data_IF_958035719269
#
_entry.id   IF_958035719269
#
_cell.length_a   1.000
_cell.length_b   1.000
_cell.length_c   1.000
_cell.angle_alpha   90.00
_cell.angle_beta   90.00
_cell.angle_gamma   90.00
#
_symmetry.space_group_name_H-M   'P 1'
#
loop_
_entity.id
_entity.type
_entity.pdbx_description
1 polymer ?
#
# COMPACT_ATOMS: atom_id res chain seq x y z
N UNK A 1 0.22 -39.70 -14.61
CA UNK A 1 -0.55 -38.53 -13.99
C UNK A 1 1.03 -37.82 -13.63
N UNK A 2 1.23 -36.79 -14.94
CA UNK A 2 2.20 -36.06 -14.70
C UNK A 2 2.10 -34.46 -14.53
N UNK A 3 3.12 -34.57 -13.28
CA UNK A 3 2.57 -33.44 -11.92
C UNK A 3 3.03 -32.16 -13.27
N UNK A 4 2.20 -31.03 -13.36
CA UNK A 4 1.66 -29.59 -14.26
C UNK A 4 2.84 -28.88 -13.09
N UNK A 5 3.92 -29.06 -13.36
CA UNK A 5 4.87 -28.18 -12.63
C UNK A 5 5.26 -27.09 -13.43
N UNK A 6 4.68 -25.64 -13.09
CA UNK A 6 5.15 -25.14 -14.30
C UNK A 6 6.97 -24.66 -13.83
N UNK A 7 7.57 -24.60 -14.79
CA UNK A 7 8.95 -24.70 -14.99
C UNK A 7 9.75 -23.21 -14.09
N UNK A 8 10.09 -23.56 -13.08
CA UNK A 8 10.48 -22.53 -12.46
C UNK A 8 11.52 -21.38 -13.04
N UNK A 9 10.88 -20.48 -13.01
CA UNK A 9 11.57 -18.69 -14.13
C UNK A 9 12.81 -18.85 -13.42
N UNK A 10 13.62 -19.40 -12.02
CA UNK A 10 14.83 -18.62 -11.75
C UNK A 10 15.19 -20.33 -11.25
N UNK A 11 16.63 -20.61 -12.12
CA UNK A 11 17.49 -21.59 -11.82
C UNK A 11 18.52 -21.56 -11.05
N UNK A 12 18.77 -22.46 -9.91
CA UNK A 12 19.83 -22.04 -8.80
C UNK A 12 20.92 -22.77 -8.90
N UNK A 13 22.18 -22.23 -9.31
CA UNK A 13 23.56 -23.06 -9.83
C UNK A 13 24.08 -22.48 -8.41
N UNK A 14 25.25 -23.51 -8.08
CA UNK A 14 26.24 -23.07 -6.69
C UNK A 14 27.16 -22.83 -7.73
N UNK A 15 27.45 -21.60 -6.97
CA UNK A 15 28.56 -20.54 -7.69
C UNK A 15 30.01 -21.31 -7.42
N UNK A 16 30.98 -21.13 -8.51
CA UNK A 16 32.10 -21.86 -8.63
C UNK A 16 32.85 -20.98 -9.19
N UNK A 17 34.60 -21.01 -9.39
CA UNK A 17 35.01 -20.35 -10.09
C UNK A 17 35.90 -19.20 -9.03
N UNK A 18 35.92 -17.77 -9.71
CA UNK A 18 36.19 -16.52 -8.83
C UNK A 18 35.09 -15.52 -8.51
N UNK A 19 33.95 -16.43 -8.56
CA UNK A 19 32.60 -15.58 -8.03
C UNK A 19 32.79 -15.87 -6.61
N UNK A 20 32.61 -14.15 -5.88
CA UNK A 20 32.55 -13.90 -4.27
C UNK A 20 30.90 -13.94 -4.32
N UNK A 21 29.66 -14.54 -4.84
CA UNK A 21 28.50 -14.81 -4.53
C UNK A 21 28.28 -16.52 -3.82
N UNK A 22 27.78 -16.67 -3.12
CA UNK A 22 27.67 -18.60 -2.66
C UNK A 22 26.73 -18.94 -3.62
N UNK A 23 26.15 -18.56 -4.06
CA UNK A 23 25.15 -19.14 -5.21
C UNK A 23 25.01 -17.82 -6.87
N UNK A 24 24.70 -18.58 -7.83
CA UNK A 24 23.90 -17.77 -8.87
C UNK A 24 22.37 -18.40 -8.94
N UNK A 25 21.67 -17.48 -9.38
CA UNK A 25 20.29 -17.48 -9.74
C UNK A 25 20.17 -17.40 -11.51
N UNK A 26 19.86 -18.38 -12.52
CA UNK A 26 19.70 -17.83 -13.55
C UNK A 26 18.62 -17.75 -13.89
N UNK A 27 17.94 -16.49 -14.98
CA UNK A 27 16.26 -16.40 -14.69
C UNK A 27 16.33 -16.74 -16.25
N UNK A 28 15.60 -17.99 -16.32
CA UNK A 28 14.95 -18.70 -17.64
C UNK A 28 13.52 -17.16 -18.32
N UNK A 29 14.06 -16.44 -18.22
CA UNK A 29 12.85 -15.26 -18.46
C UNK A 29 12.36 -14.82 -20.04
N UNK A 30 11.55 -14.57 -20.35
CA UNK A 30 11.28 -13.88 -21.53
C UNK A 30 10.55 -12.93 -21.79
N UNK A 31 10.38 -11.74 -22.01
CA UNK A 31 9.50 -10.82 -22.44
C UNK A 31 8.31 -10.94 -23.02
N UNK A 32 7.45 -10.74 -22.53
CA UNK A 32 5.71 -10.98 -23.34
C UNK A 32 5.76 -9.91 -24.14
N UNK A 33 4.64 -9.43 -24.70
CA UNK A 33 4.25 -8.64 -26.14
C UNK A 33 3.47 -7.44 -25.38
N UNK A 34 2.64 -8.00 -24.57
CA UNK A 34 2.06 -6.54 -23.77
C UNK A 34 2.51 -6.23 -22.11
N UNK A 35 2.29 -5.06 -22.37
CA UNK A 35 3.57 -4.33 -21.32
C UNK A 35 2.95 -5.00 -19.70
N UNK A 36 1.81 -5.05 -19.75
CA UNK A 36 0.80 -5.55 -18.25
C UNK A 36 1.54 -6.84 -17.77
N UNK A 37 1.85 -7.87 -18.72
CA UNK A 37 2.25 -8.80 -18.40
C UNK A 37 3.17 -9.06 -18.29
N UNK A 38 4.32 -8.29 -18.74
CA UNK A 38 5.64 -7.67 -19.23
C UNK A 38 5.91 -7.61 -17.38
N UNK A 39 5.51 -6.70 -17.01
CA UNK A 39 5.40 -5.75 -15.75
C UNK A 39 4.87 -7.05 -14.74
N UNK A 40 4.15 -8.16 -14.88
CA UNK A 40 3.79 -8.53 -13.95
C UNK A 40 5.22 -10.10 -13.85
N UNK A 41 5.39 -10.17 -14.91
CA UNK A 41 6.65 -11.00 -14.83
C UNK A 41 8.21 -10.89 -14.50
N UNK A 42 7.92 -9.66 -14.43
CA UNK A 42 9.18 -8.91 -13.93
C UNK A 42 9.18 -8.94 -12.24
N UNK A 43 7.89 -8.31 -11.95
CA UNK A 43 7.61 -8.59 -10.52
C UNK A 43 7.50 -10.23 -10.06
N UNK A 44 6.98 -11.13 -10.56
CA UNK A 44 7.37 -12.67 -9.73
C UNK A 44 8.71 -13.00 -10.21
N UNK A 45 9.27 -12.53 -10.63
CA UNK A 45 10.93 -12.31 -11.26
C UNK A 45 11.51 -12.71 -9.94
N UNK A 46 11.36 -11.71 -9.71
CA UNK A 46 12.04 -10.14 -8.40
C UNK A 46 11.36 -11.59 -7.21
N UNK A 47 10.47 -11.83 -6.92
CA UNK A 47 9.68 -12.41 -6.03
C UNK A 47 10.51 -13.92 -5.91
N UNK A 48 10.30 -14.80 -6.92
CA UNK A 48 10.90 -15.96 -6.59
C UNK A 48 12.29 -16.26 -6.51
N UNK A 49 13.05 -15.16 -6.85
CA UNK A 49 14.46 -15.52 -6.61
C UNK A 49 14.71 -14.57 -4.91
N UNK A 50 13.81 -13.87 -4.73
CA UNK A 50 14.02 -13.78 -3.07
C UNK A 50 13.36 -14.92 -2.14
N UNK A 51 12.34 -15.31 -2.36
CA UNK A 51 11.77 -16.47 -1.70
C UNK A 51 12.84 -17.84 -1.83
N UNK A 52 13.21 -17.92 -3.20
CA UNK A 52 14.58 -19.08 -3.22
C UNK A 52 15.63 -18.60 -2.26
N UNK A 53 15.82 -17.21 -2.44
CA UNK A 53 17.79 -16.96 -1.79
C UNK A 53 16.89 -16.66 -0.02
N UNK A 54 15.51 -16.86 0.88
CA UNK A 54 15.25 -16.44 1.72
C UNK A 54 15.16 -18.08 2.23
N UNK A 55 14.25 -19.14 1.54
CA UNK A 55 14.58 -20.28 2.06
C UNK A 55 15.97 -21.47 2.52
N UNK A 56 16.94 -20.33 1.56
CA UNK A 56 18.17 -21.24 1.65
C UNK A 56 18.91 -20.44 2.35
N UNK A 57 18.24 -19.27 3.64
CA UNK A 57 19.05 -18.66 4.48
C UNK A 57 19.66 -17.92 4.01
N UNK A 58 20.07 -17.27 2.91
CA UNK A 58 20.96 -15.97 2.59
C UNK A 58 20.30 -14.50 2.82
N UNK A 59 21.55 -13.67 3.33
CA UNK A 59 20.86 -12.33 4.25
C UNK A 59 21.14 -11.41 2.91
N UNK A 60 21.50 -11.49 1.89
CA UNK A 60 21.49 -10.67 0.85
C UNK A 60 21.44 -11.26 -0.37
N UNK A 61 21.10 -10.55 -1.90
CA UNK A 61 20.98 -11.19 -2.96
C UNK A 61 21.44 -9.44 -3.90
N UNK A 62 21.69 -10.16 -4.88
CA UNK A 62 21.74 -8.68 -5.78
C UNK A 62 21.61 -9.33 -7.19
N UNK A 63 20.48 -8.19 -7.64
CA UNK A 63 20.32 -8.57 -9.10
C UNK A 63 20.62 -7.24 -10.20
N UNK A 64 21.12 -8.42 -11.21
CA UNK A 64 21.08 -6.93 -12.84
C UNK A 64 20.47 -6.18 -12.89
N UNK A 65 20.56 -4.97 -13.64
CA UNK A 65 19.62 -4.46 -14.12
C UNK A 65 18.35 -5.31 -15.29
N UNK A 66 18.08 -6.11 -14.88
CA UNK A 66 16.85 -6.76 -15.36
C UNK A 66 15.71 -5.98 -16.35
N UNK A 67 15.90 -6.38 -17.90
CA UNK A 67 14.75 -5.38 -18.68
C UNK A 67 14.98 -4.37 -19.42
N UNK A 68 16.16 -3.36 -18.83
CA UNK A 68 16.44 -2.29 -18.98
C UNK A 68 16.99 -1.58 -20.43
N UNK A 69 17.68 -2.91 -20.77
CA UNK A 69 18.99 -2.95 -22.17
C UNK A 69 18.09 -3.50 -23.44
N UNK A 70 17.50 -4.24 -23.72
CA UNK A 70 17.22 -5.23 -24.57
C UNK A 70 15.77 -5.64 -25.15
N UNK A 71 14.83 -4.73 -24.31
CA UNK A 71 13.21 -4.99 -24.84
C UNK A 71 12.41 -4.09 -25.13
N UNK A 72 13.37 -2.62 -25.40
CA UNK A 72 12.43 -1.73 -25.43
C UNK A 72 11.42 -0.86 -24.57
N UNK A 73 10.93 -1.60 -23.49
CA UNK A 73 10.69 -0.49 -22.55
C UNK A 73 11.86 0.52 -21.55
N UNK A 74 11.02 1.54 -21.06
CA UNK A 74 11.99 2.63 -21.38
C UNK A 74 12.06 2.21 -19.21
N UNK A 75 13.41 3.05 -19.01
CA UNK A 75 14.47 2.30 -17.80
C UNK A 75 13.86 2.96 -16.51
N UNK A 76 12.99 4.09 -16.87
CA UNK A 76 11.88 4.53 -15.76
C UNK A 76 10.86 3.23 -14.92
N UNK A 77 10.09 2.55 -15.95
CA UNK A 77 8.88 2.14 -15.82
C UNK A 77 9.80 1.04 -15.11
N UNK A 78 10.67 0.45 -15.57
CA UNK A 78 11.05 -1.28 -15.08
C UNK A 78 12.50 -1.02 -13.97
N UNK A 79 12.86 0.34 -13.64
CA UNK A 79 13.80 0.29 -12.23
C UNK A 79 12.08 0.63 -11.29
N UNK A 80 10.95 1.65 -11.67
CA UNK A 80 9.88 1.75 -10.96
C UNK A 80 9.57 0.30 -10.71
N UNK A 81 9.29 -0.75 -10.89
CA UNK A 81 8.76 -2.11 -10.87
C UNK A 81 9.68 -2.68 -9.92
N UNK A 82 11.01 -2.72 -10.42
CA UNK A 82 12.16 -3.65 -9.54
C UNK A 82 12.31 -3.30 -7.81
N UNK A 83 12.46 -1.77 -8.25
CA UNK A 83 12.36 -1.22 -6.89
C UNK A 83 11.25 -1.34 -5.82
N UNK A 84 10.15 -1.24 -6.50
CA UNK A 84 8.80 -1.08 -5.79
C UNK A 84 8.65 -2.81 -4.86
N UNK A 85 8.99 -3.54 -5.92
CA UNK A 85 8.44 -4.98 -5.39
C UNK A 85 9.88 -5.39 -4.51
N UNK A 86 11.18 -4.79 -4.67
CA UNK A 86 12.34 -5.45 -3.90
C UNK A 86 11.85 -4.87 -2.42
N UNK A 87 11.43 -3.37 -2.62
CA UNK A 87 11.14 -2.90 -1.64
C UNK A 87 10.50 -3.73 -0.46
N UNK A 88 8.79 -3.67 -1.05
CA UNK A 88 8.01 -4.65 -0.18
C UNK A 88 8.57 -5.68 0.07
N UNK A 89 9.75 -7.05 -0.42
CA UNK A 89 10.63 -8.02 0.06
C UNK A 89 11.02 -7.78 1.16
N UNK A 90 12.15 -6.78 1.18
CA UNK A 90 13.30 -6.75 1.95
C UNK A 90 12.42 -6.82 3.94
N UNK A 91 11.57 -6.07 3.75
CA UNK A 91 10.73 -5.86 5.24
C UNK A 91 9.95 -7.66 5.45
N UNK A 92 9.40 -8.41 4.77
CA UNK A 92 9.15 -9.78 4.34
C UNK A 92 10.42 -10.51 4.94
N UNK A 93 11.28 -10.79 4.10
CA UNK A 93 12.19 -11.54 3.86
C UNK A 93 13.20 -11.39 4.90
N UNK A 94 13.60 -10.31 5.41
CA UNK A 94 14.56 -9.66 6.66
C UNK A 94 16.10 -9.94 5.38
N UNK A 95 16.05 -9.84 3.82
CA UNK A 95 17.17 -9.69 3.42
C UNK A 95 17.22 -8.13 3.01
N UNK A 96 18.89 -8.36 2.77
CA UNK A 96 19.37 -7.14 1.93
C UNK A 96 19.50 -7.50 0.61
N UNK A 97 18.76 -6.60 -0.58
CA UNK A 97 18.29 -6.44 -1.58
C UNK A 97 19.46 -5.55 -2.64
N UNK A 98 20.31 -5.67 -3.37
CA UNK A 98 20.74 -4.68 -4.29
C UNK A 98 20.57 -4.32 -5.89
N UNK A 99 21.36 -3.61 -6.62
CA UNK A 99 21.00 -3.85 -7.62
C UNK A 99 22.12 -3.29 -8.50
N UNK A 100 22.92 -4.01 -9.13
CA UNK A 100 24.33 -4.55 -9.50
C UNK A 100 23.84 -3.48 -11.06
N UNK A 101 24.80 -1.99 -11.43
CA UNK A 101 24.22 -1.72 -12.57
C UNK A 101 25.73 -1.72 -13.37
N UNK A 102 25.98 -1.52 -14.48
CA UNK A 102 27.47 -1.75 -15.51
C UNK A 102 28.04 -0.15 -15.17
N UNK A 103 29.18 -0.04 -14.94
CA UNK A 103 29.89 1.67 -14.69
C UNK A 103 29.22 2.17 -16.08
N UNK A 104 29.16 1.96 -17.54
CA UNK A 104 28.90 2.46 -18.80
C UNK A 104 26.98 2.67 -18.69
N UNK A 105 26.27 2.46 -18.21
CA UNK A 105 24.89 2.70 -17.86
C UNK A 105 24.91 3.46 -16.66
N UNK A 106 24.82 4.79 -17.04
CA UNK A 106 24.88 5.85 -15.99
C UNK A 106 23.48 6.36 -15.86
N UNK A 107 22.78 6.24 -17.14
CA UNK A 107 21.08 6.66 -16.93
C UNK A 107 20.08 5.10 -16.67
N UNK A 108 20.21 4.28 -16.34
CA UNK A 108 19.94 3.24 -15.95
C UNK A 108 20.08 3.70 -14.12
N UNK A 109 21.61 3.67 -13.87
CA UNK A 109 22.05 3.47 -12.52
C UNK A 109 21.51 4.98 -12.21
N UNK A 110 21.13 6.66 -12.68
CA UNK A 110 20.45 7.31 -11.84
C UNK A 110 18.81 6.91 -11.89
N UNK A 111 17.93 6.21 -12.73
CA UNK A 111 16.61 5.72 -12.71
C UNK A 111 16.27 4.90 -11.54
N UNK A 112 17.47 3.99 -11.29
CA UNK A 112 17.30 3.20 -10.17
C UNK A 112 17.46 4.18 -8.70
N UNK A 113 18.55 4.74 -9.01
CA UNK A 113 18.54 5.99 -7.47
C UNK A 113 17.79 6.59 -7.35
N UNK A 114 16.96 7.21 -8.30
CA UNK A 114 15.59 7.81 -8.16
C UNK A 114 15.06 7.70 -7.88
N UNK A 115 14.43 6.43 -8.18
CA UNK A 115 13.43 5.33 -7.53
C UNK A 115 13.37 5.02 -5.65
N UNK A 116 14.75 4.53 -5.59
CA UNK A 116 15.01 4.28 -4.64
C UNK A 116 15.33 5.71 -3.54
N UNK A 117 15.31 6.90 -3.74
CA UNK A 117 15.17 8.26 -3.14
C UNK A 117 13.76 8.45 -3.22
N UNK A 118 13.08 8.47 -3.90
CA UNK A 118 11.82 8.48 -3.90
C UNK A 118 10.72 8.01 -2.66
N UNK A 119 11.12 6.48 -2.87
CA UNK A 119 10.27 5.88 -1.84
C UNK A 119 11.63 6.14 -0.33
N UNK A 120 12.73 6.59 -0.02
CA UNK A 120 13.04 7.12 0.91
C UNK A 120 13.06 8.59 1.32
N UNK A 121 12.53 9.09 0.50
CA UNK A 121 11.56 10.57 0.75
C UNK A 121 9.54 10.02 1.27
N UNK A 122 9.45 8.89 0.86
CA UNK A 122 8.38 8.47 1.01
C UNK A 122 7.70 7.55 2.79
N UNK A 123 9.23 7.85 3.20
CA UNK A 123 9.23 7.10 4.53
C UNK A 123 10.07 8.00 5.98
N UNK A 124 10.69 9.55 5.03
CA UNK A 124 10.91 10.53 6.26
C UNK A 124 9.42 11.45 6.63
N UNK A 125 9.21 11.89 7.62
CA UNK A 125 8.02 13.09 7.53
C UNK A 125 8.57 14.28 6.35
N UNK A 126 7.55 13.97 5.11
CA UNK A 126 8.17 14.91 3.91
C UNK A 126 7.40 16.40 4.59
N UNK A 127 8.24 17.66 4.22
CA UNK A 127 7.07 18.96 4.45
C UNK A 127 6.37 18.81 3.23
N UNK A 128 5.55 17.76 2.96
CA UNK A 128 4.57 17.95 2.28
C UNK A 128 3.40 18.43 1.97
N UNK A 129 3.16 19.74 2.02
CA UNK A 129 1.77 21.04 2.09
C UNK A 129 1.10 20.55 2.43
N UNK A 130 0.16 19.58 4.13
CA UNK A 130 -0.63 19.36 4.29
C UNK A 130 -2.13 20.38 3.83
N UNK A 131 -2.41 19.76 2.99
CA UNK A 131 -3.72 20.05 2.81
C UNK A 131 -4.82 20.06 3.92
N UNK A 132 -5.72 21.05 4.54
CA UNK A 132 -6.36 21.43 5.26
C UNK A 132 -7.23 22.24 5.54
N UNK A 133 -8.79 22.13 5.82
CA UNK A 133 -9.68 22.59 5.93
C UNK A 133 -10.61 22.25 7.20
N UNK A 134 -11.20 23.49 8.18
CA UNK A 134 -12.06 23.74 8.63
C UNK A 134 -13.73 23.56 8.32
N UNK A 135 -14.50 22.44 9.21
CA UNK A 135 -15.37 22.06 8.75
C UNK A 135 -16.18 21.94 9.82
N UNK A 136 -17.27 23.38 10.02
CA UNK A 136 -17.74 23.17 11.70
C UNK A 136 -16.69 23.19 12.70
N UNK A 137 -16.91 22.67 13.70
CA UNK A 137 -15.91 22.02 14.36
C UNK A 137 -14.81 21.36 14.49
N UNK A 138 -14.90 20.49 13.90
CA UNK A 138 -14.05 19.49 12.85
C UNK A 138 -12.76 20.20 11.70
N UNK A 139 -11.80 19.01 11.26
CA UNK A 139 -10.75 19.56 10.61
C UNK A 139 -10.68 18.08 9.37
N UNK A 140 -10.89 18.26 8.29
CA UNK A 140 -10.66 17.46 7.20
C UNK A 140 -8.74 17.48 6.97
N UNK A 141 -7.93 16.67 6.90
CA UNK A 141 -6.99 16.97 6.24
C UNK A 141 -6.36 15.82 5.17
N UNK A 142 -5.45 16.32 4.00
CA UNK A 142 -4.55 15.17 3.52
C UNK A 142 -3.20 15.33 3.72
N UNK A 143 -2.66 13.99 3.81
CA UNK A 143 -1.09 14.15 3.76
C UNK A 143 -0.95 12.60 2.97
N UNK A 144 0.20 12.99 2.26
CA UNK A 144 0.99 11.55 1.81
C UNK A 144 1.84 11.14 3.02
N UNK A 145 1.98 9.49 2.91
CA UNK A 145 2.29 8.62 4.06
C UNK A 145 1.63 7.41 4.11
N UNK A 146 1.97 6.76 5.58
CA UNK A 146 1.75 5.56 5.36
C UNK A 146 0.59 5.33 6.89
N UNK A 147 -0.71 4.86 6.72
CA UNK A 147 -1.10 4.91 7.61
C UNK A 147 -0.99 4.24 9.04
N UNK A 148 0.50 3.56 8.75
CA UNK A 148 0.76 2.57 10.40
C UNK A 148 1.39 3.52 11.11
N UNK A 149 2.03 4.70 10.37
CA UNK A 149 3.21 5.58 10.90
C UNK A 149 2.04 6.60 11.99
N UNK A 150 0.53 6.74 11.73
CA UNK A 150 -0.17 7.81 12.02
C UNK A 150 -0.68 8.26 13.77
N UNK A 151 -0.32 9.03 14.32
CA UNK A 151 -0.37 9.36 15.61
C UNK A 151 -1.85 10.07 15.45
N UNK A 152 -3.06 9.19 15.83
CA UNK A 152 -4.18 9.74 15.75
C UNK A 152 -4.78 8.57 17.03
N UNK A 153 -6.23 8.91 16.96
CA UNK A 153 -6.95 7.76 18.50
C UNK A 153 -7.14 6.80 17.93
N UNK A 154 -7.91 6.95 16.65
CA UNK A 154 -7.87 5.40 15.34
C UNK A 154 -7.47 5.83 14.14
N UNK A 155 -6.81 4.41 13.42
CA UNK A 155 -7.15 4.50 12.18
C UNK A 155 -7.59 3.03 11.74
N UNK A 156 -8.25 3.46 10.50
CA UNK A 156 -8.76 2.93 9.65
C UNK A 156 -8.21 1.78 8.47
N UNK A 157 -8.43 0.78 8.83
CA UNK A 157 -7.93 -0.42 7.61
C UNK A 157 -9.11 -1.18 7.13
N UNK A 158 -8.68 -1.87 6.10
CA UNK A 158 -9.66 -2.57 5.70
C UNK A 158 -9.85 -4.09 5.24
N UNK A 159 -11.02 -4.79 5.52
CA UNK A 159 -10.79 -6.87 5.23
C UNK A 159 -10.60 -6.95 4.63
N UNK A 160 -11.41 -6.13 3.40
CA UNK A 160 -11.13 -6.73 1.71
C UNK A 160 -10.01 -6.53 1.27
N UNK A 161 -8.92 -5.39 1.65
CA UNK A 161 -7.41 -5.48 1.26
C UNK A 161 -6.50 -6.16 2.00
N UNK A 162 -6.19 -7.55 1.25
CA UNK A 162 -5.37 -8.34 1.94
C UNK A 162 -3.62 -7.67 2.23
N UNK A 163 -3.29 -6.60 1.17
CA UNK A 163 -2.07 -6.32 1.37
C UNK A 163 -2.32 -4.98 2.43
N UNK A 164 -3.44 -4.18 2.51
CA UNK A 164 -3.31 -3.19 3.70
C UNK A 164 -3.38 -3.78 5.06
N UNK A 165 -4.55 -4.77 5.10
CA UNK A 165 -4.65 -5.87 6.33
C UNK A 165 -3.24 -6.17 6.88
N UNK A 166 -2.20 -6.94 6.00
CA UNK A 166 -0.98 -7.41 6.34
C UNK A 166 -0.42 -6.59 6.80
N UNK A 167 -0.31 -5.30 6.20
CA UNK A 167 0.68 -4.41 6.61
C UNK A 167 0.03 -3.46 7.71
N UNK A 168 -0.80 -3.50 8.04
CA UNK A 168 -1.51 -2.69 9.95
C UNK A 168 -0.94 -4.05 10.19
N UNK A 169 -1.64 -5.16 10.38
CA UNK A 169 -1.46 -6.31 10.89
C UNK A 169 0.18 -6.90 11.91
N UNK A 170 1.15 -6.72 10.51
CA UNK A 170 2.32 -6.78 10.38
C UNK A 170 2.89 -6.18 11.54
N UNK A 171 2.88 -4.62 11.06
CA UNK A 171 3.35 -3.17 12.31
C UNK A 171 2.77 -3.19 13.38
N UNK A 172 1.56 -3.65 13.84
CA UNK A 172 0.86 -3.80 14.75
C UNK A 172 1.25 -4.86 15.88
N UNK A 173 1.77 -6.06 15.24
CA UNK A 173 2.20 -7.28 16.02
C UNK A 173 1.25 -8.53 16.31
N UNK A 174 1.39 -9.44 16.34
CA UNK A 174 0.33 -10.81 16.22
C UNK A 174 -0.81 -10.42 17.67
N UNK A 175 -0.91 -9.72 18.53
CA UNK A 175 -2.20 -9.63 18.97
C UNK A 175 -2.95 -8.88 18.84
N UNK A 176 -2.91 -8.03 17.74
CA UNK A 176 -3.64 -7.40 17.09
C UNK A 176 -4.46 -8.33 15.76
N UNK A 177 -3.33 -9.32 14.99
CA UNK A 177 -4.25 -10.62 14.31
C UNK A 177 -5.31 -11.40 15.01
N UNK A 178 -4.88 -12.00 16.29
CA UNK A 178 -5.67 -12.65 17.04
C UNK A 178 -7.19 -11.64 17.93
N UNK A 179 -6.79 -10.65 18.20
CA UNK A 179 -7.34 -9.77 18.27
C UNK A 179 -8.77 -9.68 17.30
N UNK A 180 -8.45 -9.30 15.78
CA UNK A 180 -9.37 -9.16 14.84
C UNK A 180 -9.68 -10.62 14.35
N UNK A 181 -8.92 -12.08 14.27
CA UNK A 181 -9.49 -13.26 14.07
C UNK A 181 -10.60 -13.19 15.35
N UNK A 182 -10.85 -13.08 16.65
CA UNK A 182 -11.68 -13.44 17.34
C UNK A 182 -13.21 -12.32 16.91
N UNK A 183 -12.42 -11.28 16.90
CA UNK A 183 -13.54 -10.52 16.75
C UNK A 183 -14.75 -10.43 15.49
N UNK A 184 -13.61 -11.21 14.24
CA UNK A 184 -14.37 -11.49 13.03
C UNK A 184 -15.36 -12.60 12.84
N UNK A 185 -14.63 -13.72 14.02
CA UNK A 185 -15.86 -15.00 13.79
C UNK A 185 -17.11 -14.97 15.30
N UNK A 186 -16.80 -13.88 16.61
CA UNK A 186 -18.03 -13.31 16.90
C UNK A 186 -18.53 -12.21 16.43
N UNK A 187 -18.36 -11.46 15.31
CA UNK A 187 -19.46 -10.17 14.87
C UNK A 187 -19.23 -10.78 13.11
N UNK A 188 -19.82 -11.36 12.98
CA UNK A 188 -19.39 -12.06 11.53
C UNK A 188 -20.30 -10.86 10.43
N UNK A 189 -20.82 -9.99 10.93
CA UNK A 189 -22.19 -9.47 10.47
C UNK A 189 -21.76 -8.14 10.56
N UNK A 190 -20.57 -7.59 11.23
CA UNK A 190 -20.19 -6.08 11.77
C UNK A 190 -19.63 -5.88 10.52
N UNK A 191 -19.90 -4.16 10.78
CA UNK A 191 -18.69 -3.52 9.79
C UNK A 191 -17.69 -3.31 9.62
N UNK A 192 -17.65 -2.87 11.21
CA UNK A 192 -16.27 -2.34 11.67
C UNK A 192 -15.83 -3.72 12.67
N UNK A 193 -14.54 -4.25 12.13
CA UNK A 193 -14.09 -5.13 13.59
C UNK A 193 -12.86 -4.41 14.02
N UNK A 194 -13.33 -4.19 15.39
CA UNK A 194 -12.75 -2.78 16.23
C UNK A 194 -11.23 -4.00 17.23
N UNK A 195 -10.10 -3.89 17.06
CA UNK A 195 -8.86 -4.36 17.49
C UNK A 195 -7.91 -3.36 18.77
N UNK A 196 -6.96 -4.09 18.88
CA UNK A 196 -6.51 -3.38 20.00
C UNK A 196 -5.18 -2.58 19.02
N UNK A 197 -4.35 -1.19 19.37
CA UNK A 197 -3.55 -0.83 18.78
C UNK A 197 -2.20 -1.61 18.20
N UNK A 198 -1.98 -2.55 19.39
CA UNK A 198 -0.55 -3.19 19.45
C UNK A 198 0.77 -2.63 19.76
N UNK A 199 1.39 -2.54 18.44
CA UNK A 199 2.78 -1.07 18.44
C UNK A 199 2.47 -0.22 18.00
N UNK A 200 0.82 0.18 17.13
CA UNK A 200 1.06 1.13 16.13
C UNK A 200 0.99 2.69 17.27
N UNK A 201 1.05 4.16 16.98
CA UNK A 201 0.68 4.73 17.33
C UNK A 201 -0.79 5.10 17.74
N UNK A 202 -1.49 5.12 18.01
CA UNK A 202 -3.03 4.95 18.10
C UNK A 202 -3.37 4.33 18.90
N UNK A 203 -4.52 4.54 19.03
CA UNK A 203 -5.60 3.97 20.43
C UNK A 203 -6.14 2.42 19.71
N UNK A 204 -6.45 2.32 18.66
CA UNK A 204 -7.41 1.72 18.07
C UNK A 204 -7.29 1.58 16.74
N UNK A 205 -7.78 0.37 16.15
CA UNK A 205 -7.60 -0.03 14.75
C UNK A 205 -9.05 -0.14 14.48
N UNK A 206 -9.59 0.05 13.65
CA UNK A 206 -10.92 -0.61 13.22
C UNK A 206 -10.77 -1.20 11.35
N UNK A 207 -10.73 -2.24 11.14
CA UNK A 207 -10.92 -3.03 9.92
C UNK A 207 -12.21 -2.82 9.39
N UNK A 208 -12.57 -1.82 8.18
CA UNK A 208 -13.99 -2.10 7.86
C UNK A 208 -14.38 -3.10 6.86
N UNK A 209 -15.36 -3.87 6.71
CA UNK A 209 -15.69 -4.74 6.06
C UNK A 209 -16.65 -4.31 5.32
N UNK A 210 -16.10 -3.73 4.16
CA UNK A 210 -16.39 -2.92 2.10
C UNK A 210 -16.17 -3.59 1.27
N UNK A 211 -16.75 -3.86 0.40
CA UNK A 211 -16.24 -4.00 -0.57
C UNK A 211 -17.40 -2.87 -1.83
N UNK A 212 -16.62 -2.20 -2.80
CA UNK A 212 -17.72 -1.65 -3.56
C UNK A 212 -18.47 -2.30 -4.47
N UNK A 213 -19.46 -1.57 -4.42
CA UNK A 213 -20.75 -1.99 -5.12
C UNK A 213 -20.40 -1.54 -7.12
N UNK A 214 -20.95 -2.49 -7.66
CA UNK A 214 -21.25 -2.45 -9.06
C UNK A 214 -21.75 -1.14 -9.77
N UNK A 215 -22.81 -0.76 -9.17
CA UNK A 215 -23.82 0.59 -9.48
C UNK A 215 -22.94 1.64 -8.67
N UNK A 216 -23.46 2.86 -9.32
CA UNK A 216 -22.93 4.06 -9.19
C UNK A 216 -23.89 4.65 -7.41
N UNK A 217 -24.89 4.05 -8.07
CA UNK A 217 -25.20 4.70 -6.81
C UNK A 217 -25.69 4.07 -5.85
N UNK A 218 -25.61 2.48 -5.89
CA UNK A 218 -25.38 1.73 -4.48
C UNK A 218 -23.83 2.30 -4.00
N UNK A 219 -22.85 2.07 -5.15
CA UNK A 219 -21.58 2.47 -4.36
C UNK A 219 -21.50 4.06 -3.43
N UNK A 220 -22.05 4.77 -4.14
CA UNK A 220 -22.50 5.88 -3.14
C UNK A 220 -23.25 6.13 -1.89
N UNK A 221 -24.13 5.31 -1.82
CA UNK A 221 -25.08 4.88 -0.98
C UNK A 221 -24.15 4.09 0.31
N UNK A 222 -23.22 3.31 -0.08
CA UNK A 222 -22.92 2.11 0.66
C UNK A 222 -21.26 2.97 0.97
N UNK A 223 -20.63 4.18 0.61
CA UNK A 223 -19.91 5.09 0.81
C UNK A 223 -20.29 5.95 1.93
N UNK A 224 -21.52 6.31 2.09
CA UNK A 224 -21.97 7.74 2.99
C UNK A 224 -22.75 6.65 4.37
N UNK A 225 -22.83 5.27 4.28
CA UNK A 225 -22.92 4.15 5.55
C UNK A 225 -22.27 3.78 5.70
N UNK A 226 -20.88 3.39 5.20
CA UNK A 226 -19.66 3.13 6.66
C UNK A 226 -19.11 4.77 7.05
N UNK A 227 -18.91 5.85 6.14
CA UNK A 227 -18.22 7.06 7.01
C UNK A 227 -19.32 7.24 8.04
N UNK A 228 -20.81 7.40 8.13
CA UNK A 228 -21.19 7.22 8.78
C UNK A 228 -21.54 6.36 9.95
N UNK A 229 -20.82 5.18 9.89
CA UNK A 229 -20.94 3.92 11.06
C UNK A 229 -19.11 4.12 11.47
N UNK A 230 -18.36 4.62 10.63
CA UNK A 230 -16.82 4.62 11.19
C UNK A 230 -16.68 6.15 12.04
N UNK A 231 -17.56 7.27 11.92
CA UNK A 231 -17.97 8.24 12.34
C UNK A 231 -18.12 8.21 13.69
N UNK A 232 -19.52 7.42 13.72
CA UNK A 232 -20.56 7.02 15.11
C UNK A 232 -19.54 6.73 15.86
N UNK A 233 -18.60 5.25 15.58
CA UNK A 233 -17.33 4.78 16.42
C UNK A 233 -16.62 5.61 17.00
N UNK A 234 -15.89 6.24 16.35
CA UNK A 234 -15.21 7.27 16.79
C UNK A 234 -15.49 8.11 17.79
N UNK A 235 -16.61 8.60 17.42
CA UNK A 235 -17.55 9.66 18.56
C UNK A 235 -18.17 8.75 19.44
N UNK A 236 -18.78 7.49 19.98
CA UNK A 236 -18.81 6.52 21.21
C UNK A 236 -17.59 6.01 21.89
N UNK A 237 -16.38 5.96 21.14
CA UNK A 237 -15.42 5.52 21.83
C UNK A 237 -14.42 6.74 22.63
N UNK A 238 -15.57 8.39 22.52
CA UNK A 238 -14.59 9.67 22.60
C UNK A 238 -13.35 9.92 22.23
N UNK A 239 -13.19 9.57 21.09
CA UNK A 239 -11.93 9.84 20.06
C UNK A 239 -12.05 11.21 19.39
N UNK A 240 -11.33 11.84 19.20
CA UNK A 240 -10.97 13.33 18.24
C UNK A 240 -10.42 13.22 17.36
N UNK A 241 -9.74 12.28 17.12
CA UNK A 241 -8.76 12.20 15.87
C UNK A 241 -8.86 10.44 15.09
N UNK A 242 -9.13 10.53 13.49
CA UNK A 242 -9.14 9.49 13.05
C UNK A 242 -8.67 9.19 11.66
N UNK A 243 -7.56 8.65 11.42
CA UNK A 243 -7.09 8.23 9.88
C UNK A 243 -7.83 7.30 9.22
N UNK A 244 -8.14 7.76 7.82
CA UNK A 244 -8.44 6.87 6.72
C UNK A 244 -7.67 6.65 5.74
N UNK A 245 -7.24 5.49 5.13
CA UNK A 245 -6.68 5.30 3.53
C UNK A 245 -7.33 5.82 2.67
N UNK A 246 -6.39 5.90 1.24
CA UNK A 246 -7.40 5.50 0.24
C UNK A 246 -8.60 4.22 -0.31
N UNK A 247 -9.40 4.25 0.85
CA UNK A 247 -10.79 2.82 0.53
C UNK A 247 -11.36 3.30 -1.07
N UNK A 248 -11.34 2.12 -1.32
CA UNK A 248 -12.02 2.11 -2.69
C UNK A 248 -11.16 2.89 -3.70
N UNK A 249 -9.92 3.17 -3.74
CA UNK A 249 -9.18 4.45 -4.60
C UNK A 249 -8.10 2.63 -5.40
N UNK A 250 -8.53 1.36 -4.87
CA UNK A 250 -7.36 0.39 -5.44
C UNK A 250 -8.10 -0.06 -7.24
N UNK A 251 -7.52 -1.74 -6.88
CA UNK A 251 -7.96 -2.38 -8.51
C UNK A 251 -8.77 -2.77 -8.78
N UNK A 252 -9.99 -1.79 -8.13
CA UNK A 252 -11.94 -1.98 -7.87
C UNK A 252 -12.71 -1.81 -9.06
N UNK A 253 -11.90 -1.29 -10.22
CA UNK A 253 -12.67 -0.75 -11.64
C UNK A 253 -13.45 0.48 -10.89
N UNK A 254 -13.43 0.73 -9.98
CA UNK A 254 -14.22 1.73 -9.41
C UNK A 254 -13.87 3.70 -9.85
N UNK A 255 -14.11 4.43 -10.21
CA UNK A 255 -13.81 6.12 -9.89
C UNK A 255 -13.26 6.41 -9.27
N UNK A 256 -11.70 6.54 -9.25
CA UNK A 256 -11.21 7.41 -7.70
C UNK A 256 -11.83 8.66 -7.62
N UNK A 257 -12.23 9.42 -8.75
CA UNK A 257 -13.52 10.81 -8.45
C UNK A 257 -14.27 10.51 -7.49
N UNK A 258 -15.47 9.53 -8.14
CA UNK A 258 -16.73 9.16 -7.63
C UNK A 258 -16.51 8.68 -5.89
N UNK A 259 -15.30 8.00 -5.89
CA UNK A 259 -15.14 7.18 -4.18
C UNK A 259 -14.83 8.03 -3.33
N UNK A 260 -13.61 9.05 -4.15
CA UNK A 260 -13.30 10.32 -3.25
C UNK A 260 -14.34 11.43 -3.18
N UNK A 261 -14.97 11.82 -4.36
CA UNK A 261 -16.09 12.99 -4.15
C UNK A 261 -16.93 12.47 -2.74
N UNK A 262 -17.47 11.56 -2.97
CA UNK A 262 -18.71 10.91 -2.53
C UNK A 262 -17.99 10.68 -0.90
N UNK A 263 -16.48 10.21 -0.49
CA UNK A 263 -16.20 10.41 1.33
C UNK A 263 -16.12 11.59 1.31
N UNK A 264 -15.44 12.53 0.67
CA UNK A 264 -15.24 13.83 1.02
C UNK A 264 -16.31 14.46 1.71
N UNK A 265 -17.83 14.53 0.54
CA UNK A 265 -18.68 14.90 0.89
C UNK A 265 -19.66 14.19 2.26
N UNK A 266 -19.64 13.21 2.06
CA UNK A 266 -20.29 12.25 3.66
C UNK A 266 -19.73 12.68 4.74
N UNK A 267 -18.00 13.11 4.91
CA UNK A 267 -17.15 13.29 5.67
C UNK A 267 -17.65 15.25 5.85
N UNK A 268 -17.82 16.06 5.19
CA UNK A 268 -18.35 17.24 5.68
C UNK A 268 -19.67 17.06 6.55
N UNK A 269 -20.62 16.30 5.69
CA UNK A 269 -21.71 16.33 6.36
C UNK A 269 -22.12 15.61 7.40
N UNK A 270 -21.44 14.71 7.92
CA UNK A 270 -20.96 13.92 8.98
C UNK A 270 -20.46 14.73 10.06
N UNK A 271 -19.24 15.59 10.06
CA UNK A 271 -19.03 16.98 10.93
C UNK A 271 -20.14 17.94 10.97
N UNK A 272 -20.63 18.40 10.18
CA UNK A 272 -21.75 19.40 10.10
C UNK A 272 -23.17 18.96 10.97
N UNK A 273 -23.19 17.62 11.03
CA UNK A 273 -24.38 16.98 11.14
C UNK A 273 -24.22 17.34 12.90
N UNK A 274 -23.12 16.42 13.30
CA UNK A 274 -22.92 16.21 15.01
C UNK A 274 -21.76 17.26 15.57
N UNK A 275 -21.31 18.29 14.66
CA UNK A 275 -20.84 19.91 15.54
C UNK A 275 -19.87 19.37 16.45
N UNK A 276 -19.45 18.08 16.34
CA UNK A 276 -18.03 17.61 17.28
C UNK A 276 -16.87 18.23 17.05
N UNK A 277 -15.71 17.99 17.45
CA UNK A 277 -14.29 19.02 17.27
C UNK A 277 -13.63 17.23 17.06
N UNK A 278 -13.67 16.92 15.79
CA UNK A 278 -13.28 15.39 15.01
C UNK A 278 -12.16 16.19 13.99
N UNK A 279 -10.60 15.45 14.11
CA UNK A 279 -9.71 15.60 13.05
C UNK A 279 -10.18 14.26 12.56
N UNK A 280 -9.89 14.56 11.25
CA UNK A 280 -10.21 13.23 10.35
C UNK A 280 -8.61 13.58 9.24
N UNK A 281 -8.34 13.06 8.88
CA UNK A 281 -6.88 12.65 7.89
C UNK A 281 -6.63 11.62 7.05
N UNK A 282 -7.01 12.05 5.94
CA UNK A 282 -6.57 11.52 4.52
C UNK A 282 -5.32 10.76 4.66
N UNK A 283 -5.03 9.26 4.29
CA UNK A 283 -3.37 9.35 4.50
C UNK A 283 -3.24 8.82 3.43
N UNK A 284 -2.28 9.01 2.00
CA UNK A 284 -2.31 8.49 0.65
C UNK A 284 -0.83 8.59 0.24
N UNK A 285 -1.09 6.76 0.33
CA UNK A 285 0.60 6.29 0.03
C UNK A 285 1.47 7.27 -1.36
N UNK A 286 2.57 7.26 -0.20
CA UNK A 286 3.48 8.32 -1.48
C UNK A 286 3.06 8.08 -3.20
N UNK A 287 3.54 6.65 -3.48
CA UNK A 287 3.07 6.32 -4.71
C UNK A 287 2.09 6.74 -5.59
N UNK A 288 0.79 6.93 -4.99
CA UNK A 288 -0.20 7.59 -5.31
C UNK A 288 -0.57 8.85 -5.45
N UNK A 289 0.14 9.53 -6.85
CA UNK A 289 -0.28 11.11 -6.31
C UNK A 289 -1.40 11.04 -7.17
N UNK A 290 -2.19 10.89 -8.45
CA UNK A 290 -3.64 10.85 -8.92
C UNK A 290 -4.62 10.82 -7.84
N UNK A 291 -4.39 10.08 -6.81
CA UNK A 291 -5.41 9.72 -5.83
C UNK A 291 -5.20 10.75 -5.03
N UNK A 292 -4.16 11.33 -4.54
CA UNK A 292 -3.62 12.19 -3.46
C UNK A 292 -4.58 13.55 -4.24
N UNK A 293 -3.66 14.12 -5.27
CA UNK A 293 -4.39 15.41 -6.40
C UNK A 293 -5.83 15.48 -5.81
N UNK A 294 -6.76 14.08 -6.57
CA UNK A 294 -8.14 13.69 -6.30
C UNK A 294 -8.97 14.28 -5.21
N UNK A 295 -7.84 13.49 -4.12
CA UNK A 295 -8.56 14.12 -2.18
C UNK A 295 -8.23 16.01 -1.99
N UNK A 296 -7.06 16.21 -2.80
CA UNK A 296 -6.98 17.64 -2.16
C UNK A 296 -7.98 18.86 -3.02
N UNK A 297 -8.09 18.40 -4.32
CA UNK A 297 -9.27 18.87 -4.96
C UNK A 297 -10.82 19.07 -4.84
N UNK A 298 -11.21 17.29 -4.15
CA UNK A 298 -12.34 17.19 -3.44
C UNK A 298 -12.22 18.59 -1.77
N UNK A 299 -11.19 18.07 -1.24
CA UNK A 299 -11.11 18.89 -0.16
C UNK A 299 -11.25 20.25 0.17
N UNK A 300 -10.53 20.78 -0.75
CA UNK A 300 -10.43 22.12 -0.93
C UNK A 300 -11.87 22.89 -1.64
N UNK A 301 -12.22 22.02 -2.64
CA UNK A 301 -13.51 22.48 -2.95
C UNK A 301 -14.68 23.18 -1.97
N UNK A 302 -14.92 24.46 -1.90
CA UNK A 302 -15.98 24.65 -1.77
C UNK A 302 -17.83 23.66 -2.04
N UNK A 303 -18.84 23.67 -1.00
CA UNK A 303 -20.12 23.65 -1.45
C UNK A 303 -20.46 24.79 -2.29
N UNK A 304 -20.96 24.16 -3.72
CA UNK A 304 -22.25 24.68 -4.64
C UNK A 304 -23.20 24.94 -4.29
#
# INVERSE_FOLDING_TARGET
>A
MASNQNPSLVIPLQASGHLRSKKVYFLSWQPTADQDSFCKSLQKLVLDAIEMASTENFRSISFPAIGCSQYGYPPNLIAKILIEEAYRLVDIHGISISFTIEPDKIDIYQEFKRQIDLLKESKEPSDTPVVSIKVGNGTISVEKGTIITQKVDAIIGSSSSKHLKKAIIKAAGRDVESAYQTEYLHNPDAILISTISGQLPCKRIFFLKWQPESNEGELRQSIKDFISNVIQHVISYKYSSVAFPAIGCGHHNCSVTIVVETMVNAIKKELERRGKALAIKFVIEPGKQNVYDEFCKHVLASER
#
